data_IF_636804434156
#
_entry.id   IF_636804434156
#
_cell.length_a   1.000
_cell.length_b   1.000
_cell.length_c   1.000
_cell.angle_alpha   90.00
_cell.angle_beta   90.00
_cell.angle_gamma   90.00
#
_symmetry.space_group_name_H-M   'P 1'
#
loop_
_entity.id
_entity.type
_entity.pdbx_description
1 polymer ?
#
# COMPACT_ATOMS: atom_id res chain seq x y z
N UNK A 1 25.05 -18.77 -60.29
CA UNK A 1 25.43 -17.27 -61.20
C UNK A 1 25.76 -16.56 -59.41
N UNK A 2 27.15 -16.19 -59.34
CA UNK A 2 27.65 -15.26 -58.26
C UNK A 2 26.95 -13.87 -58.20
N UNK A 3 27.97 -13.20 -57.06
CA UNK A 3 28.31 -11.97 -56.48
C UNK A 3 27.29 -10.81 -56.49
N UNK A 4 27.21 -10.35 -55.28
CA UNK A 4 28.31 -10.28 -54.19
C UNK A 4 27.25 -9.22 -52.91
N UNK A 5 27.31 -9.36 -51.60
CA UNK A 5 27.78 -8.66 -50.38
C UNK A 5 27.31 -7.54 -50.28
N UNK A 6 27.11 -6.85 -49.48
CA UNK A 6 27.15 -5.96 -48.65
C UNK A 6 26.28 -5.70 -47.08
N UNK A 7 27.43 -5.82 -46.10
CA UNK A 7 26.57 -5.52 -44.74
C UNK A 7 26.28 -4.48 -43.93
N UNK A 8 25.61 -4.20 -43.08
CA UNK A 8 25.25 -3.58 -41.98
C UNK A 8 24.71 -4.08 -40.49
N UNK A 9 25.57 -3.72 -39.50
CA UNK A 9 25.73 -4.51 -38.07
C UNK A 9 24.60 -4.37 -37.12
N UNK A 10 24.22 -5.15 -36.31
CA UNK A 10 23.64 -5.40 -35.02
C UNK A 10 24.11 -4.59 -33.76
N UNK A 11 23.90 -3.54 -33.16
CA UNK A 11 24.98 -3.47 -32.18
C UNK A 11 23.71 -4.04 -30.89
N UNK A 12 24.89 -4.80 -29.95
CA UNK A 12 24.32 -5.48 -28.34
C UNK A 12 25.29 -5.02 -27.95
N UNK A 13 24.88 -3.96 -26.84
CA UNK A 13 25.78 -3.81 -25.65
C UNK A 13 26.04 -4.48 -24.38
N UNK A 14 26.54 -5.41 -24.71
CA UNK A 14 27.09 -6.32 -23.00
C UNK A 14 28.49 -5.40 -22.91
N UNK A 15 28.45 -4.82 -21.44
CA UNK A 15 29.70 -4.33 -21.07
C UNK A 15 30.00 -5.45 -19.74
N UNK A 16 31.38 -5.64 -20.13
CA UNK A 16 32.26 -6.29 -18.68
C UNK A 16 33.65 -6.20 -19.06
N UNK A 17 34.38 -5.49 -18.56
CA UNK A 17 35.97 -5.59 -18.37
C UNK A 17 36.30 -6.05 -17.36
N UNK A 18 37.32 -7.15 -17.03
CA UNK A 18 38.58 -7.30 -16.61
C UNK A 18 39.17 -6.51 -17.19
N UNK A 19 40.49 -6.21 -16.42
CA UNK A 19 41.60 -5.67 -16.65
C UNK A 19 42.39 -5.38 -15.67
N UNK A 20 43.92 -5.82 -15.42
CA UNK A 20 44.90 -6.63 -15.98
C UNK A 20 46.17 -6.69 -15.01
N UNK A 21 46.57 -7.62 -14.51
CA UNK A 21 47.68 -8.11 -13.83
C UNK A 21 49.00 -7.81 -14.47
N UNK A 22 50.16 -6.89 -14.56
CA UNK A 22 51.46 -6.66 -14.78
C UNK A 22 52.62 -7.02 -13.82
N UNK A 23 53.75 -6.91 -13.32
CA UNK A 23 54.70 -7.40 -12.18
C UNK A 23 55.45 -6.60 -12.06
N UNK A 24 55.95 -6.15 -11.02
CA UNK A 24 57.72 -5.64 -11.04
C UNK A 24 58.30 -5.93 -9.94
N UNK A 25 59.59 -6.42 -10.11
CA UNK A 25 60.44 -7.13 -8.55
C UNK A 25 61.06 -5.89 -8.51
N UNK A 26 61.51 -5.97 -7.14
CA UNK A 26 62.98 -6.48 -6.05
C UNK A 26 62.79 -5.24 -4.62
N UNK A 27 63.58 -6.56 -3.51
CA UNK A 27 63.90 -6.06 -2.11
C UNK A 27 63.97 -4.55 -1.65
N UNK A 28 64.11 -4.46 -0.40
CA UNK A 28 64.93 -4.97 0.31
C UNK A 28 64.20 -4.93 2.36
N UNK A 29 64.65 -5.57 3.31
CA UNK A 29 64.65 -5.10 4.47
C UNK A 29 63.94 -4.81 5.39
N UNK A 30 62.78 -5.03 6.20
CA UNK A 30 62.48 -4.68 7.85
C UNK A 30 62.30 -3.20 8.40
N UNK A 31 61.66 -3.05 9.53
CA UNK A 31 60.87 -3.81 10.22
C UNK A 31 59.23 -4.01 10.87
N UNK A 32 58.84 -4.73 11.75
CA UNK A 32 57.55 -4.70 12.68
C UNK A 32 56.64 -3.83 11.95
N UNK A 33 55.55 -4.55 11.46
CA UNK A 33 54.03 -3.89 11.40
C UNK A 33 53.62 -3.58 12.53
N UNK A 34 53.14 -2.76 12.87
CA UNK A 34 52.41 -2.93 14.31
C UNK A 34 50.77 -3.46 13.78
N UNK A 35 50.04 -4.07 14.98
CA UNK A 35 49.17 -5.22 14.24
C UNK A 35 48.08 -3.68 14.26
N UNK A 36 46.67 -4.17 12.98
CA UNK A 36 46.36 -2.64 12.95
C UNK A 36 45.08 -2.86 13.63
N UNK A 37 44.93 -1.58 13.96
CA UNK A 37 43.83 -1.44 15.37
C UNK A 37 42.30 -1.77 14.81
N UNK A 38 41.33 -1.89 16.22
CA UNK A 38 40.27 -2.14 16.32
C UNK A 38 39.15 -0.79 16.13
N UNK A 39 38.60 -0.44 15.07
CA UNK A 39 37.63 0.38 14.50
C UNK A 39 36.52 -0.21 14.95
N UNK A 40 34.94 0.91 15.34
CA UNK A 40 33.72 0.78 15.63
C UNK A 40 32.91 -0.13 14.12
N UNK A 41 32.47 -0.76 14.35
CA UNK A 41 32.06 -1.43 13.09
C UNK A 41 30.62 -1.30 12.61
N UNK A 42 30.09 -0.54 11.69
CA UNK A 42 29.28 -0.10 11.29
C UNK A 42 28.09 -0.58 11.52
N UNK A 43 28.31 -1.85 11.24
CA UNK A 43 27.22 -3.36 11.57
C UNK A 43 26.85 -3.18 12.47
N UNK A 44 27.41 -2.95 13.72
CA UNK A 44 26.77 -3.32 15.10
C UNK A 44 25.21 -2.05 15.15
N UNK A 45 25.44 -0.99 14.41
CA UNK A 45 24.23 -0.40 14.19
C UNK A 45 23.11 -0.74 13.56
N UNK A 46 23.03 -1.86 12.83
CA UNK A 46 21.87 -2.49 12.45
C UNK A 46 21.77 -3.97 12.89
N UNK A 47 22.61 -4.25 14.14
CA UNK A 47 22.19 -5.39 15.16
C UNK A 47 21.68 -4.94 15.98
N UNK A 48 22.07 -3.96 17.08
CA UNK A 48 21.46 -3.33 17.85
C UNK A 48 20.91 -2.03 17.67
N UNK A 49 19.67 -2.36 17.80
CA UNK A 49 18.74 -1.65 17.32
C UNK A 49 18.44 -0.32 18.25
N UNK A 50 18.78 -0.69 19.32
CA UNK A 50 19.01 0.63 20.36
C UNK A 50 20.36 1.20 20.35
N UNK A 51 21.06 0.98 19.40
CA UNK A 51 22.21 1.84 19.62
C UNK A 51 22.42 3.15 18.83
N UNK A 52 22.36 4.22 18.99
CA UNK A 52 22.58 5.39 18.53
C UNK A 52 24.19 5.93 18.70
N UNK A 53 25.02 7.16 17.65
CA UNK A 53 25.86 7.42 17.92
C UNK A 53 25.60 9.06 18.30
N UNK A 54 26.26 9.55 19.07
CA UNK A 54 26.25 11.00 19.43
C UNK A 54 27.23 12.31 18.42
N UNK A 55 28.03 11.37 18.02
CA UNK A 55 29.40 12.10 17.10
C UNK A 55 30.31 11.44 16.68
N UNK A 56 30.23 11.39 15.38
CA UNK A 56 31.65 10.02 14.63
C UNK A 56 32.86 10.48 15.43
N UNK A 57 33.34 11.51 15.42
CA UNK A 57 34.35 12.85 15.35
C UNK A 57 35.11 12.05 17.18
N UNK A 58 33.91 12.22 17.84
CA UNK A 58 34.26 12.15 19.46
C UNK A 58 34.35 10.93 19.85
N UNK A 59 33.91 9.84 19.54
CA UNK A 59 33.55 8.50 19.51
C UNK A 59 32.59 8.06 20.30
N UNK A 60 31.58 8.78 19.96
CA UNK A 60 30.60 8.73 21.44
C UNK A 60 29.26 7.62 21.02
N UNK A 61 28.84 6.67 21.27
CA UNK A 61 27.32 6.12 21.48
C UNK A 61 26.67 5.91 22.76
N UNK A 62 25.13 5.63 22.49
CA UNK A 62 24.09 5.81 23.69
C UNK A 62 22.94 4.86 23.25
N UNK A 63 22.30 4.46 24.21
CA UNK A 63 21.18 3.93 23.83
C UNK A 63 19.80 4.67 24.43
N UNK A 64 19.07 4.56 23.24
CA UNK A 64 18.13 5.32 22.55
C UNK A 64 16.88 4.69 23.99
N UNK A 65 16.98 3.72 24.21
CA UNK A 65 15.70 2.85 24.52
C UNK A 65 15.82 3.52 26.19
N UNK A 66 17.10 3.08 26.88
CA UNK A 66 17.66 3.81 28.13
C UNK A 66 17.64 5.19 28.80
N UNK A 67 18.06 5.90 27.53
CA UNK A 67 17.52 7.60 27.65
C UNK A 67 16.24 7.79 27.79
N UNK A 68 15.57 7.30 26.64
CA UNK A 68 14.13 7.77 26.88
C UNK A 68 13.32 7.52 27.98
N UNK A 69 13.56 6.01 28.62
CA UNK A 69 13.29 6.41 30.04
C UNK A 69 14.02 6.89 31.10
N UNK A 70 14.93 7.59 30.83
CA UNK A 70 15.60 8.12 32.06
C UNK A 70 16.30 7.29 32.84
N UNK A 71 16.56 6.03 32.58
CA UNK A 71 16.96 5.11 33.38
C UNK A 71 18.57 5.53 33.99
N UNK A 72 19.04 5.17 35.31
CA UNK A 72 20.21 5.86 35.59
C UNK A 72 21.58 4.81 35.57
N UNK A 73 21.76 4.80 34.03
CA UNK A 73 23.15 4.06 33.47
C UNK A 73 23.81 4.73 32.81
N UNK A 74 25.46 4.03 32.81
CA UNK A 74 26.41 4.53 31.51
C UNK A 74 25.95 4.71 30.47
N UNK A 75 24.52 4.32 29.77
CA UNK A 75 24.16 4.28 28.41
C UNK A 75 23.18 4.99 28.25
N UNK A 76 22.37 5.68 29.32
CA UNK A 76 21.57 6.89 29.18
C UNK A 76 21.96 8.12 29.42
N UNK A 77 23.19 8.18 30.76
CA UNK A 77 23.62 9.48 31.07
C UNK A 77 24.37 9.73 30.21
N UNK A 78 24.51 11.11 29.75
CA UNK A 78 25.70 11.64 28.66
C UNK A 78 26.97 11.38 29.29
N UNK A 79 27.23 10.06 30.00
CA UNK A 79 28.57 9.69 30.05
C UNK A 79 29.10 8.89 28.64
N UNK A 80 29.85 9.47 28.10
CA UNK A 80 30.65 8.73 26.79
C UNK A 80 30.92 7.48 27.20
N UNK A 81 31.41 6.35 26.01
CA UNK A 81 31.85 5.19 26.48
C UNK A 81 33.17 5.75 25.44
N UNK A 82 34.41 5.37 25.95
CA UNK A 82 36.14 5.78 25.33
C UNK A 82 36.03 4.96 24.33
N UNK A 83 35.18 3.37 25.12
CA UNK A 83 35.92 1.67 23.87
C UNK A 83 34.94 1.09 23.32
N UNK A 84 34.60 0.58 22.07
CA UNK A 84 34.14 -0.02 21.43
C UNK A 84 34.28 -1.48 21.31
N UNK A 85 33.81 -2.04 22.78
CA UNK A 85 33.65 -3.97 22.83
C UNK A 85 32.37 -4.27 22.71
N UNK A 86 31.81 -5.24 21.39
CA UNK A 86 30.85 -6.36 21.21
C UNK A 86 30.07 -6.59 22.42
N UNK A 87 30.90 -7.01 23.41
CA UNK A 87 30.92 -7.63 24.70
C UNK A 87 30.19 -6.84 25.47
N UNK A 88 30.27 -5.85 25.61
CA UNK A 88 29.56 -4.53 26.25
C UNK A 88 28.29 -4.10 25.83
N UNK A 89 28.19 -4.21 24.42
CA UNK A 89 26.66 -3.79 23.67
C UNK A 89 25.73 -5.36 23.80
N UNK A 90 26.06 -7.13 24.28
CA UNK A 90 25.57 -8.02 24.01
C UNK A 90 25.32 -7.95 25.85
N UNK A 91 26.29 -7.68 26.27
CA UNK A 91 26.25 -7.86 28.11
C UNK A 91 24.82 -6.81 28.26
N UNK A 92 24.86 -5.17 27.64
CA UNK A 92 23.72 -4.46 27.67
C UNK A 92 22.35 -5.01 27.30
N UNK A 93 22.92 -5.51 26.05
CA UNK A 93 21.18 -6.03 25.80
C UNK A 93 20.33 -7.60 26.04
N UNK A 94 21.49 -8.51 26.89
CA UNK A 94 20.97 -9.56 27.35
C UNK A 94 20.89 -9.66 28.55
N UNK A 95 21.91 -8.96 29.74
CA UNK A 95 22.02 -9.16 30.84
C UNK A 95 21.73 -7.84 31.50
N UNK A 96 21.44 -6.77 31.35
CA UNK A 96 21.61 -5.56 31.94
C UNK A 96 20.16 -5.19 32.44
N UNK A 97 19.60 -5.31 33.92
CA UNK A 97 18.37 -5.44 34.24
C UNK A 97 17.33 -4.21 33.95
N UNK A 98 18.45 -2.97 33.47
CA UNK A 98 17.87 -1.67 33.85
C UNK A 98 17.48 -1.33 32.27
N UNK A 99 18.05 -2.31 31.09
CA UNK A 99 17.57 -2.16 29.90
C UNK A 99 16.40 -2.81 29.80
N UNK A 100 16.77 -3.92 30.42
CA UNK A 100 15.55 -5.10 29.86
C UNK A 100 14.19 -4.10 30.28
N UNK A 101 14.71 -3.36 31.49
CA UNK A 101 13.26 -2.78 32.50
C UNK A 101 12.72 -1.40 31.36
N UNK A 102 13.49 -0.54 31.13
CA UNK A 102 13.65 0.41 29.61
C UNK A 102 12.64 -0.34 28.46
N UNK A 103 12.78 -1.74 28.24
CA UNK A 103 12.57 -2.30 26.88
C UNK A 103 11.49 -2.60 27.12
N UNK A 104 10.93 -3.14 28.18
CA UNK A 104 9.48 -3.32 29.06
C UNK A 104 8.40 -2.37 28.95
N UNK A 105 9.00 -0.69 29.64
CA UNK A 105 8.45 0.50 29.83
C UNK A 105 8.24 0.72 28.51
N UNK A 106 8.85 0.71 27.28
CA UNK A 106 8.72 1.24 26.04
C UNK A 106 7.66 0.19 25.42
N UNK A 107 7.62 -1.17 25.45
CA UNK A 107 7.09 -1.75 24.88
C UNK A 107 5.55 -2.04 25.58
N UNK A 108 5.23 -1.74 26.68
CA UNK A 108 3.58 -1.56 27.40
C UNK A 108 3.19 0.13 27.15
N UNK A 109 4.16 1.09 27.07
CA UNK A 109 3.56 2.83 26.54
C UNK A 109 2.35 2.78 25.74
N UNK A 110 2.72 1.72 24.49
CA UNK A 110 1.45 2.14 23.39
C UNK A 110 0.36 1.31 23.95
N UNK A 111 0.46 -0.05 24.39
CA UNK A 111 -0.25 -0.64 24.89
C UNK A 111 -1.58 -0.18 26.18
N UNK A 112 -0.54 0.56 27.02
CA UNK A 112 -1.25 1.39 28.05
C UNK A 112 -1.86 2.81 27.59
N UNK A 113 -1.31 3.47 26.84
CA UNK A 113 -1.69 4.17 25.98
C UNK A 113 -3.43 3.87 25.22
N UNK A 114 -2.87 2.92 24.93
CA UNK A 114 -4.31 2.29 24.10
C UNK A 114 -5.41 1.84 25.23
N UNK A 115 -5.15 1.69 26.02
CA UNK A 115 -5.62 1.36 27.39
C UNK A 115 -6.67 2.32 28.06
N UNK A 116 -5.71 3.38 28.07
CA UNK A 116 -6.45 4.63 28.60
C UNK A 116 -7.29 5.05 27.77
N UNK A 117 -6.80 5.13 26.27
CA UNK A 117 -7.58 6.02 25.44
C UNK A 117 -9.24 4.90 25.03
N UNK A 118 -9.20 3.51 25.72
CA UNK A 118 -10.02 2.56 25.28
C UNK A 118 -10.61 3.07 26.38
N UNK A 119 -9.92 3.72 28.05
CA UNK A 119 -11.00 3.49 29.01
C UNK A 119 -11.52 4.98 29.41
N UNK A 120 -10.88 5.92 28.33
CA UNK A 120 -11.40 7.43 28.03
C UNK A 120 -12.43 7.22 27.42
N UNK A 121 -12.75 6.35 26.24
CA UNK A 121 -13.72 6.25 25.15
C UNK A 121 -14.87 5.56 26.03
N UNK A 122 -14.72 4.75 27.31
CA UNK A 122 -15.60 3.71 27.80
C UNK A 122 -16.39 4.72 28.98
N UNK A 123 -15.75 5.72 29.30
CA UNK A 123 -16.63 6.84 30.86
C UNK A 123 -17.05 8.32 29.77
N UNK A 124 -18.94 8.49 30.51
CA UNK A 124 -19.51 9.75 29.69
C UNK A 124 -18.74 10.31 28.04
N UNK A 125 -17.75 9.96 27.64
CA UNK A 125 -17.62 10.39 26.11
C UNK A 125 -17.85 9.82 25.27
N UNK A 126 -18.20 8.73 25.18
CA UNK A 126 -18.57 7.93 24.09
C UNK A 126 -19.56 7.88 23.13
N UNK A 127 -20.79 8.86 23.82
CA UNK A 127 -22.16 9.16 23.47
C UNK A 127 -21.88 10.36 22.43
N UNK A 128 -20.66 11.09 22.66
CA UNK A 128 -20.36 12.04 21.93
C UNK A 128 -19.50 11.71 20.77
N UNK A 129 -18.50 10.91 20.82
CA UNK A 129 -17.74 10.13 19.96
C UNK A 129 -18.96 9.26 18.94
N UNK A 130 -19.49 8.88 19.47
CA UNK A 130 -20.80 8.38 18.65
C UNK A 130 -21.34 9.08 17.47
N UNK A 131 -22.10 10.63 18.21
CA UNK A 131 -22.78 11.25 17.31
C UNK A 131 -22.05 11.97 16.49
N UNK A 132 -20.49 12.11 16.57
CA UNK A 132 -19.42 12.49 15.69
C UNK A 132 -19.12 11.56 14.84
N UNK A 133 -19.37 10.00 14.64
CA UNK A 133 -19.23 9.12 13.29
C UNK A 133 -20.35 9.26 12.96
N UNK A 134 -21.59 9.76 13.83
CA UNK A 134 -22.89 9.46 13.05
C UNK A 134 -22.91 10.64 11.84
N UNK A 135 -22.34 11.72 12.62
CA UNK A 135 -22.32 13.07 11.11
C UNK A 135 -21.15 12.52 9.98
N UNK A 136 -20.39 12.01 10.48
CA UNK A 136 -19.54 11.83 9.07
C UNK A 136 -20.19 10.73 8.51
N UNK A 137 -20.56 9.94 9.08
CA UNK A 137 -21.61 9.07 8.42
C UNK A 137 -22.95 8.70 7.79
N UNK A 138 -23.20 10.07 8.00
CA UNK A 138 -24.25 10.78 7.48
C UNK A 138 -24.17 12.02 5.47
N UNK A 139 -23.16 12.42 5.96
CA UNK A 139 -22.42 13.33 5.09
C UNK A 139 -21.92 12.09 3.97
N UNK A 140 -21.41 10.99 4.48
CA UNK A 140 -20.56 10.10 3.33
C UNK A 140 -21.86 9.07 3.06
N UNK A 141 -22.94 8.96 3.35
CA UNK A 141 -24.16 7.98 2.80
C UNK A 141 -25.06 9.57 1.71
N UNK A 142 -24.89 10.47 1.73
CA UNK A 142 -25.32 11.40 1.27
C UNK A 142 -24.87 12.18 0.08
N UNK A 143 -23.56 11.27 -0.27
CA UNK A 143 -22.59 12.15 -1.10
C UNK A 143 -22.03 13.61 -1.23
N UNK A 144 -22.15 13.81 0.53
CA UNK A 144 -21.91 14.92 0.71
C UNK A 144 -20.13 15.21 0.74
N UNK A 145 -19.94 16.33 0.10
CA UNK A 145 -18.54 17.17 1.27
C UNK A 145 -18.70 17.15 2.40
N UNK A 146 -17.38 16.75 3.05
CA UNK A 146 -17.02 16.74 4.15
C UNK A 146 -17.08 18.13 5.07
N UNK A 147 -16.63 19.27 4.00
CA UNK A 147 -16.99 21.12 4.66
C UNK A 147 -18.51 20.91 5.02
N UNK A 148 -19.50 20.36 4.48
CA UNK A 148 -20.65 20.29 4.98
C UNK A 148 -21.00 19.68 6.51
N UNK A 149 -20.27 19.10 6.53
CA UNK A 149 -20.82 18.92 8.35
C UNK A 149 -20.08 19.93 9.30
N UNK A 150 -19.95 20.99 8.58
CA UNK A 150 -19.78 22.01 9.79
C UNK A 150 -21.18 22.78 9.85
N UNK A 151 -21.67 22.89 8.36
CA UNK A 151 -22.43 23.52 8.62
C UNK A 151 -24.27 22.67 8.82
N UNK A 152 -24.16 21.32 9.16
CA UNK A 152 -24.91 20.24 9.88
C UNK A 152 -24.56 20.22 11.22
N UNK A 153 -23.54 21.15 11.72
CA UNK A 153 -23.18 21.07 12.93
C UNK A 153 -23.91 21.93 13.55
N UNK A 154 -23.75 23.50 12.99
CA UNK A 154 -24.37 24.54 13.25
C UNK A 154 -25.75 24.75 13.17
N UNK A 155 -26.15 23.49 12.16
CA UNK A 155 -27.58 23.31 12.56
C UNK A 155 -28.27 22.53 13.25
N UNK A 156 -27.50 21.40 13.34
CA UNK A 156 -28.03 21.16 15.19
C UNK A 156 -28.00 21.40 16.26
N UNK A 157 -27.57 22.28 16.09
CA UNK A 157 -26.79 23.28 17.45
C UNK A 157 -27.75 24.34 17.54
N UNK A 158 -28.65 24.61 16.54
CA UNK A 158 -29.45 25.68 16.67
C UNK A 158 -30.89 24.74 16.77
N UNK A 159 -30.76 23.76 16.24
CA UNK A 159 -32.09 23.05 16.77
C UNK A 159 -31.75 22.51 18.11
N UNK A 160 -31.16 22.98 19.21
CA UNK A 160 -31.38 22.56 20.72
C UNK A 160 -30.14 21.49 21.05
N UNK A 161 -29.76 20.90 19.93
CA UNK A 161 -28.90 19.74 20.62
C UNK A 161 -27.88 20.00 21.28
N UNK A 162 -27.78 20.92 22.43
CA UNK A 162 -27.00 20.78 23.63
C UNK A 162 -26.50 19.73 24.36
N UNK A 163 -25.77 18.65 24.63
CA UNK A 163 -25.52 18.24 25.63
C UNK A 163 -24.33 19.14 26.44
N UNK A 164 -25.48 19.55 28.08
CA UNK A 164 -25.39 20.54 28.51
C UNK A 164 -23.69 20.32 29.39
N UNK A 165 -22.59 19.26 29.05
CA UNK A 165 -21.10 19.38 29.30
C UNK A 165 -20.14 19.11 28.13
N UNK A 166 -20.64 20.19 26.92
CA UNK A 166 -19.91 19.18 25.72
C UNK A 166 -18.91 20.26 25.19
N UNK A 167 -18.55 21.60 25.88
CA UNK A 167 -17.76 22.88 25.77
C UNK A 167 -16.56 22.38 24.76
N UNK A 168 -16.01 21.20 25.36
CA UNK A 168 -14.41 20.99 24.71
C UNK A 168 -15.13 20.10 22.81
N UNK A 169 -16.35 19.17 23.33
CA UNK A 169 -16.64 18.72 21.59
C UNK A 169 -17.37 19.45 20.85
N UNK A 170 -17.96 20.59 21.17
CA UNK A 170 -18.38 21.52 20.37
C UNK A 170 -16.91 22.33 19.36
N UNK A 171 -15.97 22.53 20.13
CA UNK A 171 -15.12 23.47 18.95
C UNK A 171 -14.22 22.07 18.44
N UNK A 172 -13.93 21.17 18.93
CA UNK A 172 -13.37 19.88 18.10
C UNK A 172 -14.17 19.46 16.86
N UNK A 173 -15.04 19.06 16.85
CA UNK A 173 -15.99 18.97 15.77
C UNK A 173 -16.52 19.89 14.62
N UNK A 174 -15.75 21.12 14.66
CA UNK A 174 -15.72 22.15 13.67
C UNK A 174 -14.72 22.05 12.65
N UNK A 175 -13.85 21.25 13.28
CA UNK A 175 -12.90 21.17 11.99
C UNK A 175 -12.70 19.87 11.18
N UNK A 176 -12.67 20.50 9.65
CA UNK A 176 -12.59 19.57 9.00
C UNK A 176 -11.19 18.55 9.01
N UNK A 177 -10.62 19.13 9.68
CA UNK A 177 -9.61 17.70 9.68
C UNK A 177 -9.86 16.73 10.32
N UNK A 178 -10.28 17.08 11.65
CA UNK A 178 -11.07 15.91 13.12
C UNK A 178 -11.88 14.98 12.34
N UNK A 179 -12.92 15.48 11.09
CA UNK A 179 -13.90 14.95 10.14
C UNK A 179 -13.28 13.99 9.38
N UNK A 180 -11.85 14.24 8.63
CA UNK A 180 -11.44 13.42 8.24
C UNK A 180 -10.80 12.08 8.99
N UNK A 181 -10.18 12.20 9.96
CA UNK A 181 -9.97 11.51 10.73
C UNK A 181 -10.74 10.47 11.48
N UNK A 182 -11.64 10.67 12.08
CA UNK A 182 -12.58 10.07 11.74
C UNK A 182 -13.07 9.20 10.24
N UNK A 183 -13.28 9.72 9.29
CA UNK A 183 -13.17 9.17 8.34
C UNK A 183 -12.57 8.27 7.84
N UNK A 184 -11.34 8.31 8.17
CA UNK A 184 -10.30 7.20 8.19
C UNK A 184 -10.13 6.23 9.00
N UNK A 185 -10.83 6.44 10.40
CA UNK A 185 -11.17 5.03 11.03
C UNK A 185 -11.89 4.41 10.40
N UNK A 186 -13.30 5.00 9.88
CA UNK A 186 -14.45 4.58 9.61
C UNK A 186 -13.54 3.30 8.08
N UNK A 187 -12.87 3.87 7.44
CA UNK A 187 -12.90 3.44 6.41
C UNK A 187 -11.22 2.12 6.83
N UNK A 188 -10.77 2.12 7.68
CA UNK A 188 -9.34 1.70 8.35
C UNK A 188 -10.47 0.14 8.38
N UNK A 189 -11.58 0.53 9.52
CA UNK A 189 -12.34 -0.40 10.15
C UNK A 189 -12.97 -1.14 9.04
N UNK A 190 -13.81 -0.75 8.15
CA UNK A 190 -13.88 -0.81 6.95
C UNK A 190 -13.43 -2.48 6.10
N UNK A 191 -12.37 -1.31 5.49
CA UNK A 191 -11.37 -2.13 4.86
C UNK A 191 -10.62 -3.45 5.27
N UNK A 192 -10.96 -3.39 6.96
CA UNK A 192 -10.19 -4.33 7.74
C UNK A 192 -11.36 -5.61 7.47
N UNK A 193 -12.50 -5.04 7.62
CA UNK A 193 -13.61 -6.28 7.78
C UNK A 193 -13.64 -6.91 6.36
N UNK A 194 -13.92 -5.77 5.30
CA UNK A 194 -13.24 -6.35 3.68
C UNK A 194 -12.29 -7.24 3.59
N UNK A 195 -11.07 -7.29 4.00
CA UNK A 195 -9.92 -8.11 3.78
C UNK A 195 -10.43 -9.48 4.96
N UNK A 196 -10.59 -9.42 5.52
CA UNK A 196 -11.23 -10.78 6.56
C UNK A 196 -12.08 -11.52 5.79
N UNK A 197 -12.94 -10.90 5.00
CA UNK A 197 -13.88 -12.02 4.54
C UNK A 197 -13.51 -12.34 3.56
N UNK A 198 -12.60 -11.78 2.42
CA UNK A 198 -11.70 -12.14 1.41
C UNK A 198 -10.92 -13.04 2.06
N UNK A 199 -10.13 -13.42 2.94
CA UNK A 199 -9.26 -14.20 3.76
C UNK A 199 -10.30 -15.57 3.86
N UNK A 200 -11.41 -15.33 4.62
CA UNK A 200 -12.40 -16.38 5.43
C UNK A 200 -13.07 -16.75 4.11
N UNK A 201 -13.24 -16.27 2.98
CA UNK A 201 -14.13 -16.50 1.89
C UNK A 201 -13.27 -17.91 1.18
N UNK A 202 -14.32 -19.04 0.79
CA UNK A 202 -13.60 -20.07 -0.30
C UNK A 202 -13.25 -19.49 -1.51
N UNK A 203 -13.95 -18.97 -2.46
CA UNK A 203 -13.33 -18.15 -3.27
C UNK A 203 -13.75 -17.09 -3.56
N UNK A 204 -13.13 -16.41 -4.69
CA UNK A 204 -13.58 -14.96 -5.09
C UNK A 204 -13.58 -14.68 -6.79
N UNK A 205 -14.13 -13.70 -7.48
CA UNK A 205 -14.55 -13.51 -8.44
C UNK A 205 -13.36 -12.14 -8.06
N UNK A 206 -12.94 -11.54 -9.45
CA UNK A 206 -12.28 -10.18 -9.34
C UNK A 206 -12.65 -9.77 -10.44
N UNK A 207 -13.52 -8.33 -10.27
CA UNK A 207 -13.65 -7.56 -11.16
C UNK A 207 -13.06 -6.42 -11.56
N UNK A 208 -11.83 -6.43 -12.75
CA UNK A 208 -11.59 -5.17 -12.97
C UNK A 208 -12.12 -4.05 -13.80
N UNK A 209 -11.81 -2.76 -13.67
CA UNK A 209 -12.01 -1.69 -14.67
C UNK A 209 -10.60 -0.90 -14.88
N UNK A 210 -10.40 -0.43 -16.16
CA UNK A 210 -9.58 0.60 -16.44
C UNK A 210 -10.34 1.57 -16.82
N UNK A 211 -10.32 2.64 -16.32
CA UNK A 211 -11.03 3.85 -16.34
C UNK A 211 -9.60 5.23 -17.03
N UNK A 212 -10.25 5.77 -17.52
CA UNK A 212 -9.31 7.46 -17.53
C UNK A 212 -10.30 8.56 -16.74
N UNK A 213 -9.30 9.39 -16.17
CA UNK A 213 -10.34 10.35 -15.45
C UNK A 213 -10.31 11.92 -16.77
N UNK A 214 -10.24 12.33 -15.93
CA UNK A 214 -10.85 14.20 -16.82
C UNK A 214 -9.44 14.55 -17.32
N UNK A 215 -8.40 14.31 -16.13
CA UNK A 215 -7.07 14.74 -16.64
C UNK A 215 -5.96 13.45 -17.70
N UNK A 216 -7.02 13.16 -17.77
CA UNK A 216 -6.37 11.13 -18.75
C UNK A 216 -5.40 10.48 -17.76
N UNK A 217 -5.52 10.67 -16.35
CA UNK A 217 -4.77 9.83 -15.56
C UNK A 217 -5.15 8.61 -16.01
N UNK A 218 -4.49 7.56 -16.00
CA UNK A 218 -5.58 5.99 -15.93
C UNK A 218 -5.57 5.47 -14.12
N UNK A 219 -6.43 4.94 -14.28
CA UNK A 219 -6.91 4.09 -12.90
C UNK A 219 -7.48 3.01 -12.79
N UNK A 220 -7.17 1.96 -11.89
CA UNK A 220 -7.46 0.44 -12.07
C UNK A 220 -8.14 0.53 -10.79
N UNK A 221 -9.71 0.03 -11.03
CA UNK A 221 -10.62 -0.25 -10.22
C UNK A 221 -10.87 -1.69 -10.02
N UNK A 222 -10.88 -2.23 -8.90
CA UNK A 222 -10.82 -3.52 -8.28
C UNK A 222 -12.18 -3.62 -7.47
N UNK A 223 -12.91 -4.82 -7.75
CA UNK A 223 -14.11 -5.36 -6.70
C UNK A 223 -13.72 -6.85 -7.02
N UNK A 224 -14.86 -7.38 -5.88
CA UNK A 224 -15.03 -8.65 -5.38
C UNK A 224 -15.94 -9.01 -5.36
N UNK A 225 -16.47 -10.45 -6.00
CA UNK A 225 -17.69 -10.97 -5.74
C UNK A 225 -17.27 -11.97 -4.86
N UNK A 226 -17.60 -12.07 -3.67
CA UNK A 226 -17.62 -13.13 -2.61
C UNK A 226 -18.93 -14.12 -2.09
N UNK A 227 -18.94 -15.73 -1.93
CA UNK A 227 -20.13 -16.25 -1.63
C UNK A 227 -20.36 -15.95 -0.02
N UNK A 228 -21.37 -15.15 0.16
CA UNK A 228 -22.15 -15.39 1.46
C UNK A 228 -23.16 -16.82 1.52
N UNK A 229 -22.28 -17.51 2.59
CA UNK A 229 -23.05 -18.93 3.04
C UNK A 229 -24.37 -18.60 4.21
N UNK A 230 -24.55 -17.52 4.34
CA UNK A 230 -25.52 -17.05 6.07
C UNK A 230 -26.63 -16.45 4.91
N UNK A 231 -26.36 -16.05 4.02
CA UNK A 231 -27.69 -15.95 3.16
C UNK A 231 -28.03 -16.33 1.52
N UNK A 232 -27.03 -17.48 1.50
CA UNK A 232 -27.16 -18.21 0.26
C UNK A 232 -26.76 -17.34 -1.49
N UNK A 233 -26.35 -15.92 -0.90
CA UNK A 233 -26.32 -15.62 -1.78
C UNK A 233 -24.70 -14.71 -2.00
N UNK A 234 -24.37 -14.17 -3.39
CA UNK A 234 -22.92 -13.59 -3.14
C UNK A 234 -23.02 -11.89 -3.31
N UNK A 235 -22.00 -11.75 -2.37
CA UNK A 235 -22.00 -10.21 -2.57
C UNK A 235 -20.40 -9.49 -3.19
N UNK A 236 -20.91 -8.61 -4.31
CA UNK A 236 -19.92 -7.80 -4.85
C UNK A 236 -19.50 -6.78 -3.75
N UNK A 237 -18.13 -6.42 -3.70
CA UNK A 237 -17.78 -5.26 -2.58
C UNK A 237 -16.35 -4.45 -3.46
N UNK A 238 -16.51 -3.04 -3.26
CA UNK A 238 -15.37 -2.56 -3.99
C UNK A 238 -14.08 -2.70 -2.76
N UNK A 239 -12.74 -2.77 -3.83
CA UNK A 239 -11.54 -2.85 -2.66
C UNK A 239 -10.81 -2.16 -2.90
N UNK A 240 -10.29 -1.34 -3.88
CA UNK A 240 -9.34 -0.61 -4.35
C UNK A 240 -9.53 0.06 -5.46
N UNK A 241 -9.28 1.36 -5.36
CA UNK A 241 -8.66 1.87 -6.87
C UNK A 241 -7.30 2.59 -6.68
N UNK A 242 -6.64 1.97 -7.85
CA UNK A 242 -5.09 2.51 -7.76
C UNK A 242 -4.86 3.56 -8.99
N UNK A 243 -4.10 4.40 -8.53
CA UNK A 243 -3.66 4.97 -10.05
C UNK A 243 -2.51 4.56 -10.35
N UNK A 244 -2.11 4.44 -11.86
CA UNK A 244 -1.66 3.34 -12.62
C UNK A 244 -0.71 4.62 -13.90
N UNK A 245 0.63 4.59 -13.71
CA UNK A 245 1.22 5.46 -14.72
C UNK A 245 1.34 4.48 -15.97
N UNK A 246 1.78 3.08 -15.84
CA UNK A 246 1.71 2.00 -17.36
C UNK A 246 0.67 0.85 -17.07
N UNK A 247 -0.23 1.04 -18.15
CA UNK A 247 -1.34 0.28 -18.59
C UNK A 247 -0.89 -1.23 -19.04
N UNK A 248 0.00 -1.69 -19.09
CA UNK A 248 0.78 -2.96 -19.65
C UNK A 248 0.27 -4.24 -18.85
N UNK A 249 -0.07 -5.37 -19.47
CA UNK A 249 -0.08 -6.91 -18.44
C UNK A 249 0.57 -7.18 -17.55
N UNK A 250 1.74 -6.70 -17.67
CA UNK A 250 3.13 -7.14 -16.37
C UNK A 250 2.18 -5.97 -15.20
N UNK A 251 2.37 -5.18 -15.25
CA UNK A 251 2.17 -3.69 -14.76
C UNK A 251 1.05 -4.05 -13.80
N UNK A 252 -0.29 -3.90 -14.40
CA UNK A 252 -1.27 -4.40 -14.14
C UNK A 252 -0.97 -5.49 -13.19
N UNK A 253 -1.17 -6.90 -13.26
CA UNK A 253 -1.00 -8.47 -13.01
C UNK A 253 -0.09 -7.89 -11.62
N UNK A 254 1.10 -7.78 -11.67
CA UNK A 254 2.00 -6.83 -10.23
C UNK A 254 1.01 -6.00 -9.31
N UNK A 255 0.52 -5.19 -10.19
CA UNK A 255 -0.44 -4.14 -8.76
C UNK A 255 -1.53 -5.27 -8.28
N UNK A 256 -2.22 -6.00 -8.92
CA UNK A 256 -3.11 -6.87 -8.54
C UNK A 256 -2.34 -8.13 -7.70
N UNK A 257 -1.38 -8.34 -7.74
CA UNK A 257 -0.82 -9.22 -7.18
C UNK A 257 -0.18 -8.81 -5.62
N UNK A 258 0.43 -7.61 -5.64
CA UNK A 258 0.55 -6.91 -4.60
C UNK A 258 -0.21 -6.58 -3.87
N UNK A 259 -1.46 -6.26 -4.29
CA UNK A 259 -1.74 -5.95 -3.52
C UNK A 259 -3.22 -7.19 -2.43
N UNK A 260 -2.98 -8.14 -3.32
CA UNK A 260 -3.86 -9.66 -2.44
C UNK A 260 -3.08 -10.31 -1.60
N UNK A 261 -1.18 -10.29 -2.54
CA UNK A 261 -0.37 -10.91 -1.47
C UNK A 261 0.20 -9.51 0.26
N UNK A 262 -0.25 -8.45 -0.25
CA UNK A 262 0.03 -7.43 0.46
C UNK A 262 -0.97 -7.31 1.81
N UNK A 263 -2.17 -7.86 1.62
CA UNK A 263 -3.52 -8.38 2.46
C UNK A 263 -3.23 -9.29 2.94
N UNK A 264 -2.71 -10.44 2.83
CA UNK A 264 -2.47 -11.89 2.87
C UNK A 264 -3.66 -12.55 2.25
N UNK A 265 -4.32 -11.95 1.28
CA UNK A 265 -5.25 -13.15 0.67
C UNK A 265 -4.83 -13.70 -0.41
N UNK A 266 -5.09 -15.21 -0.05
CA UNK A 266 -4.64 -16.32 -0.92
C UNK A 266 -5.01 -15.81 -2.25
N UNK A 267 -4.40 -15.48 -3.13
CA UNK A 267 -4.75 -15.64 -4.65
C UNK A 267 -5.06 -16.85 -5.40
N UNK A 268 -4.88 -17.90 -4.84
CA UNK A 268 -5.24 -18.92 -5.59
C UNK A 268 -6.70 -19.57 -5.02
N UNK A 269 -7.29 -18.57 -4.28
CA UNK A 269 -8.48 -18.88 -4.69
C UNK A 269 -9.54 -17.93 -5.26
N UNK A 270 -9.20 -17.10 -6.26
CA UNK A 270 -9.94 -16.84 -8.19
C UNK A 270 -10.18 -17.42 -8.26
N UNK A 271 -11.39 -17.66 -8.58
CA UNK A 271 -11.83 -18.63 -9.80
C UNK A 271 -12.26 -18.05 -10.81
N UNK A 272 -12.57 -16.71 -10.70
CA UNK A 272 -13.02 -15.93 -11.71
C UNK A 272 -12.27 -14.26 -11.75
N UNK A 273 -11.69 -13.95 -12.78
CA UNK A 273 -11.24 -12.83 -13.43
C UNK A 273 -11.75 -12.03 -14.63
N UNK A 274 -12.94 -10.74 -14.23
CA UNK A 274 -13.78 -10.19 -15.50
C UNK A 274 -13.04 -8.77 -15.73
N UNK A 275 -13.01 -8.62 -16.88
CA UNK A 275 -12.78 -6.77 -17.74
C UNK A 275 -13.54 -6.73 -18.90
N UNK A 276 -13.10 -5.42 -18.99
CA UNK A 276 -14.06 -4.77 -20.31
C UNK A 276 -13.04 -5.38 -21.60
N UNK A 277 -12.77 -6.75 -21.61
CA UNK A 277 -11.93 -7.21 -22.89
C UNK A 277 -10.82 -6.55 -23.64
N UNK A 278 -10.60 -5.69 -22.77
CA UNK A 278 -9.19 -4.76 -23.97
C UNK A 278 -8.27 -6.36 -23.97
N UNK A 279 -7.35 -5.94 -24.77
CA UNK A 279 -6.28 -7.29 -25.23
C UNK A 279 -5.51 -7.75 -24.03
N UNK A 280 -4.87 -6.52 -23.61
CA UNK A 280 -4.25 -5.86 -22.22
C UNK A 280 -4.75 -7.26 -21.06
N UNK A 281 -5.73 -6.89 -20.89
CA UNK A 281 -6.93 -7.78 -20.08
C UNK A 281 -7.07 -9.41 -20.13
N UNK A 282 -7.86 -9.51 -21.24
CA UNK A 282 -8.61 -11.00 -21.77
C UNK A 282 -7.52 -11.37 -22.76
N UNK A 283 -6.23 -10.47 -23.35
CA UNK A 283 -6.16 -11.50 -24.91
C UNK A 283 -5.47 -12.50 -24.88
N UNK A 284 -4.88 -13.54 -25.65
CA UNK A 284 -4.64 -14.65 -25.78
C UNK A 284 -3.28 -14.99 -25.26
N UNK A 285 -2.26 -13.90 -25.54
CA UNK A 285 -1.06 -14.36 -25.11
C UNK A 285 -0.40 -13.13 -24.21
N UNK A 286 0.06 -12.91 -23.05
CA UNK A 286 0.42 -12.17 -22.17
C UNK A 286 -0.37 -10.94 -21.51
N UNK A 287 -1.67 -11.23 -21.35
CA UNK A 287 -2.94 -10.43 -21.04
C UNK A 287 -2.39 -10.60 -19.57
N UNK A 288 -3.48 -9.98 -18.50
CA UNK A 288 -3.29 -9.91 -17.72
C UNK A 288 -4.18 -11.41 -16.64
N UNK A 289 -5.11 -11.73 -17.63
CA UNK A 289 -5.54 -13.09 -17.24
C UNK A 289 -5.11 -14.23 -17.19
N UNK A 290 -3.88 -14.28 -18.42
CA UNK A 290 -3.45 -15.61 -18.82
C UNK A 290 -1.78 -15.22 -17.76
N UNK A 291 -1.37 -14.13 -17.23
CA UNK A 291 -0.71 -13.84 -16.26
C UNK A 291 -0.37 -14.72 -14.67
N UNK A 292 -2.51 -14.24 -14.37
CA UNK A 292 -2.62 -14.71 -13.01
C UNK A 292 -2.87 -16.50 -13.43
N UNK A 293 -2.92 -16.87 -14.52
CA UNK A 293 -3.33 -18.19 -15.00
C UNK A 293 -1.59 -18.64 -14.54
N UNK A 294 -0.81 -18.29 -15.37
CA UNK A 294 0.59 -18.76 -15.98
C UNK A 294 1.62 -18.76 -14.40
N UNK A 295 1.52 -17.36 -14.39
CA UNK A 295 3.10 -16.80 -13.85
C UNK A 295 2.49 -16.74 -12.16
N UNK A 296 1.27 -16.73 -11.88
CA UNK A 296 1.18 -16.77 -10.32
C UNK A 296 0.28 -18.12 -9.93
N UNK A 297 0.09 -18.97 -11.01
CA UNK A 297 -0.32 -20.45 -11.02
C UNK A 297 -1.55 -20.36 -11.10
N UNK A 298 -2.69 -19.63 -11.15
CA UNK A 298 -4.16 -19.94 -10.50
C UNK A 298 -4.59 -20.52 -12.22
N UNK A 299 -4.49 -21.65 -11.99
CA UNK A 299 -4.52 -22.97 -13.71
C UNK A 299 -6.21 -22.43 -13.90
N UNK A 300 -6.68 -22.77 -12.39
CA UNK A 300 -8.40 -22.64 -12.29
C UNK A 300 -9.15 -21.81 -12.87
N UNK A 301 -8.73 -20.69 -12.93
CA UNK A 301 -8.91 -19.09 -13.34
C UNK A 301 -10.39 -19.55 -14.48
N UNK A 302 -11.06 -18.91 -14.59
CA UNK A 302 -12.47 -18.23 -15.92
C UNK A 302 -11.90 -16.93 -15.90
N UNK A 303 -11.51 -16.57 -17.34
CA UNK A 303 -11.50 -15.14 -17.67
C UNK A 303 -12.57 -15.20 -18.41
N UNK A 304 -13.27 -13.93 -17.84
CA UNK A 304 -14.73 -13.06 -18.64
C UNK A 304 -14.97 -11.73 -18.81
N UNK A 305 -15.29 -11.56 -20.45
CA UNK A 305 -15.29 -10.40 -20.93
C UNK A 305 -16.63 -9.65 -20.08
N UNK A 306 -16.48 -8.88 -19.29
CA UNK A 306 -18.20 -7.91 -19.12
C UNK A 306 -19.03 -7.78 -20.05
N UNK A 307 -19.97 -8.18 -19.59
CA UNK A 307 -21.62 -8.29 -20.27
C UNK A 307 -21.92 -7.14 -20.91
N UNK A 308 -21.93 -5.89 -19.61
CA UNK A 308 -22.11 -5.00 -19.98
C UNK A 308 -21.71 -3.81 -21.21
N UNK A 309 -20.03 -3.99 -21.14
CA UNK A 309 -19.24 -3.57 -22.43
C UNK A 309 -19.46 -4.36 -23.85
N UNK A 310 -19.21 -5.78 -23.55
CA UNK A 310 -20.24 -6.41 -24.86
C UNK A 310 -21.44 -6.06 -25.31
N UNK A 311 -22.52 -5.59 -24.68
CA UNK A 311 -23.90 -5.20 -24.55
C UNK A 311 -23.38 -3.54 -25.41
N UNK A 312 -22.76 -3.06 -24.91
CA UNK A 312 -22.57 -1.10 -25.52
C UNK A 312 -21.95 -1.59 -26.88
N UNK A 313 -20.74 -2.39 -26.71
CA UNK A 313 -20.15 -2.96 -28.49
C UNK A 313 -20.65 -3.29 -29.33
N UNK A 314 -22.21 -4.17 -29.19
CA UNK A 314 -23.19 -4.92 -30.05
C UNK A 314 -24.21 -3.62 -30.25
N UNK A 315 -24.47 -2.93 -29.43
CA UNK A 315 -25.24 -1.52 -29.89
C UNK A 315 -24.39 -0.71 -31.18
N UNK A 316 -22.85 -0.51 -30.79
CA UNK A 316 -22.19 0.46 -31.46
C UNK A 316 -22.37 -0.42 -33.33
N UNK A 317 -21.98 -1.67 -32.85
CA UNK A 317 -22.07 -2.34 -34.43
C UNK A 317 -23.42 -2.02 -34.93
N UNK A 318 -24.26 -2.10 -34.55
CA UNK A 318 -25.89 -2.55 -34.61
C UNK A 318 -26.08 -1.21 -35.65
N UNK A 319 -25.60 0.29 -34.85
CA UNK A 319 -25.82 1.89 -35.26
C UNK A 319 -24.45 1.93 -36.31
N UNK A 320 -23.54 1.51 -36.36
CA UNK A 320 -22.72 1.62 -37.49
C UNK A 320 -23.43 0.95 -38.83
N UNK A 321 -23.99 -0.07 -38.62
CA UNK A 321 -24.86 -1.01 -39.95
C UNK A 321 -26.18 0.01 -40.30
N UNK A 322 -26.70 0.77 -39.57
CA UNK A 322 -27.94 1.46 -39.52
C UNK A 322 -27.70 2.58 -39.85
N UNK A 323 -26.54 3.25 -39.78
CA UNK A 323 -25.67 4.52 -40.64
C UNK A 323 -25.36 4.59 -41.98
N UNK A 324 -25.11 3.30 -42.02
CA UNK A 324 -24.14 2.86 -43.48
C UNK A 324 -25.49 2.02 -44.88
N UNK A 325 -26.62 1.44 -43.85
CA UNK A 325 -28.04 1.78 -44.58
C UNK A 325 -28.29 2.76 -45.02
N UNK A 326 -28.07 3.79 -44.01
CA UNK A 326 -28.95 5.13 -44.43
C UNK A 326 -28.55 6.16 -45.58
N UNK A 327 -26.94 5.65 -45.21
CA UNK A 327 -26.09 6.51 -46.37
C UNK A 327 -26.05 5.81 -47.97
N UNK A 328 -26.10 4.56 -47.75
CA UNK A 328 -26.43 3.57 -49.10
C UNK A 328 -28.02 4.20 -49.70
N UNK A 329 -28.97 4.41 -48.84
CA UNK A 329 -30.63 5.08 -49.57
C UNK A 329 -30.20 6.24 -50.05
N UNK A 330 -29.74 7.39 -49.20
CA UNK A 330 -29.74 8.75 -49.25
C UNK A 330 -28.95 8.84 -50.38
N UNK A 331 -27.65 7.93 -50.82
CA UNK A 331 -27.21 8.08 -52.22
C UNK A 331 -27.89 7.64 -53.34
N UNK A 332 -28.54 6.58 -53.68
CA UNK A 332 -29.97 5.93 -54.23
C UNK A 332 -30.63 6.89 -54.58
N UNK A 333 -31.46 7.74 -52.93
CA UNK A 333 -32.29 8.55 -53.75
C UNK A 333 -31.53 10.31 -54.35
N UNK A 334 -30.68 10.33 -54.07
CA UNK A 334 -30.01 11.74 -54.61
C UNK A 334 -29.62 11.43 -56.31
N UNK A 335 -29.43 9.93 -56.97
CA UNK A 335 -28.41 9.43 -58.10
C UNK A 335 -30.22 9.34 -58.78
N UNK A 336 -31.27 9.14 -57.90
CA UNK A 336 -32.75 8.76 -58.77
C UNK A 336 -33.31 9.64 -58.87
N UNK A 337 -33.53 10.68 -58.14
CA UNK A 337 -34.10 12.03 -58.31
C UNK A 337 -33.61 13.21 -59.17
#
# INVERSE_FOLDING_TARGET
MRVNEENNEVNQINLSDEETEQQDKNSTKNPVALNPQYGFKHIWLKKFLWLKIASFDEKKVYCDFCKSEKVNTIWSLSKILPTWRIDAFNYHEQKDKDHAKAVAAIKTRPLNAIKTAAKVVQQKDGEAVIRIIRKVLFVVQHNQPISTSTDLHTFLRYLGETSSNSNIIVNSNKSNFLMYQFLKAIDASLFQAIITRLCESICCTLHVDELKDIMEQKHLMLYATLWNAGNCSTVTTFLAIFHIKQADSKSLCQKITEFFVGNGVNLKKMTEFTSDGASVMLGVKKSVAQRLKNDEGIAHLIDSHCVTHKEALAMKDVLNVYIFILNIICVLIVNYL
#
